data_IF_347988991823
#
_entry.id   IF_347988991823
#
_cell.length_a   1.000
_cell.length_b   1.000
_cell.length_c   1.000
_cell.angle_alpha   90.00
_cell.angle_beta   90.00
_cell.angle_gamma   90.00
#
_symmetry.space_group_name_H-M   'P 1'
#
loop_
_entity.id
_entity.type
_entity.pdbx_description
1 polymer ?
#
# COMPACT_ATOMS: atom_id res chain seq x y z
N UNK A 1 -23.17 -16.18 -23.97
CA UNK A 1 -24.50 -15.64 -23.10
C UNK A 1 -24.05 -14.85 -21.75
N UNK A 2 -23.96 -13.09 -22.31
CA UNK A 2 -23.55 -12.55 -21.24
C UNK A 2 -25.02 -12.09 -19.76
N UNK A 3 -24.09 -12.69 -19.17
CA UNK A 3 -25.20 -13.51 -17.42
C UNK A 3 -26.41 -12.33 -17.50
N UNK A 4 -25.98 -11.03 -17.60
CA UNK A 4 -26.56 -9.35 -16.63
C UNK A 4 -26.03 -8.49 -16.98
N UNK A 5 -26.86 -7.66 -17.69
CA UNK A 5 -25.71 -6.08 -17.68
C UNK A 5 -26.02 -4.92 -16.34
N UNK A 6 -25.69 -3.84 -16.46
CA UNK A 6 -24.98 -3.00 -15.44
C UNK A 6 -26.09 -2.37 -15.48
N UNK A 7 -27.33 -2.53 -16.11
CA UNK A 7 -28.83 -1.94 -15.62
C UNK A 7 -29.46 -3.34 -14.81
N UNK A 8 -29.54 -4.28 -15.58
CA UNK A 8 -29.81 -5.28 -15.00
C UNK A 8 -29.40 -5.23 -13.27
N UNK A 9 -28.50 -4.79 -12.56
CA UNK A 9 -28.02 -4.88 -11.74
C UNK A 9 -28.42 -4.02 -10.32
N UNK A 10 -28.60 -2.52 -11.19
CA UNK A 10 -29.19 -1.04 -10.77
C UNK A 10 -30.57 -1.67 -10.69
N UNK A 11 -31.59 -2.25 -11.14
CA UNK A 11 -33.12 -2.64 -11.40
C UNK A 11 -32.75 -3.57 -10.15
N UNK A 12 -32.17 -4.76 -9.99
CA UNK A 12 -31.70 -5.16 -8.83
C UNK A 12 -31.39 -4.69 -7.52
N UNK A 13 -31.11 -3.75 -7.27
CA UNK A 13 -30.86 -2.90 -5.93
C UNK A 13 -31.89 -2.08 -5.98
N UNK A 14 -32.30 -2.10 -7.06
CA UNK A 14 -33.38 -0.47 -6.71
C UNK A 14 -34.21 -1.29 -5.80
N UNK A 15 -34.64 -3.16 -6.54
CA UNK A 15 -35.62 -3.44 -5.93
C UNK A 15 -35.72 -3.86 -4.13
N UNK A 16 -34.13 -4.02 -3.78
CA UNK A 16 -33.83 -4.17 -2.62
C UNK A 16 -34.09 -2.82 -1.54
N UNK A 17 -33.37 -1.88 -2.07
CA UNK A 17 -33.30 -0.22 -1.36
C UNK A 17 -33.08 0.80 -2.39
N UNK A 18 -34.26 1.59 -2.32
CA UNK A 18 -33.93 2.81 -3.10
C UNK A 18 -33.03 3.48 -2.94
N UNK A 19 -32.20 3.79 -3.97
CA UNK A 19 -30.59 4.60 -4.23
C UNK A 19 -30.90 5.02 -5.47
N UNK A 20 -29.69 5.92 -5.72
CA UNK A 20 -29.36 6.03 -6.93
C UNK A 20 -27.98 5.22 -7.13
N UNK A 21 -28.30 4.01 -7.42
CA UNK A 21 -27.56 3.09 -7.75
C UNK A 21 -26.64 3.20 -8.69
N UNK A 22 -26.80 3.98 -10.06
CA UNK A 22 -26.53 3.97 -11.30
C UNK A 22 -24.98 5.05 -11.14
N UNK A 23 -25.16 6.19 -10.49
CA UNK A 23 -24.06 6.90 -9.72
C UNK A 23 -23.18 6.28 -8.99
N UNK A 24 -23.74 5.51 -8.08
CA UNK A 24 -22.90 5.04 -6.78
C UNK A 24 -22.17 4.10 -7.39
N UNK A 25 -22.07 3.25 -8.23
CA UNK A 25 -21.55 2.48 -8.68
C UNK A 25 -20.79 2.70 -10.29
N UNK A 26 -21.21 3.86 -10.96
CA UNK A 26 -20.13 4.70 -11.75
C UNK A 26 -19.09 5.45 -11.26
N UNK A 27 -19.11 5.93 -10.54
CA UNK A 27 -18.21 7.08 -9.71
C UNK A 27 -16.86 5.85 -9.00
N UNK A 28 -17.25 4.44 -8.80
CA UNK A 28 -16.67 3.55 -8.32
C UNK A 28 -15.36 3.15 -8.99
N UNK A 29 -16.62 2.31 -10.04
CA UNK A 29 -15.91 1.27 -11.22
C UNK A 29 -15.43 2.54 -12.37
N UNK A 30 -15.46 3.66 -13.04
CA UNK A 30 -14.86 4.60 -13.97
C UNK A 30 -13.81 5.10 -13.24
N UNK A 31 -13.55 4.82 -11.98
CA UNK A 31 -12.43 5.61 -11.23
C UNK A 31 -11.37 5.42 -11.90
N UNK A 32 -10.63 5.80 -12.04
CA UNK A 32 -9.19 5.95 -12.32
C UNK A 32 -8.53 7.35 -12.59
N UNK A 33 -6.89 6.95 -12.50
CA UNK A 33 -6.26 8.05 -12.49
C UNK A 33 -5.87 8.76 -11.26
N UNK A 34 -5.24 10.03 -10.45
CA UNK A 34 -4.42 10.85 -9.86
C UNK A 34 -5.26 11.23 -8.82
N UNK A 35 -6.53 11.34 -9.28
CA UNK A 35 -7.80 12.05 -8.85
C UNK A 35 -9.03 10.87 -8.05
N UNK A 36 -8.76 9.59 -8.47
CA UNK A 36 -9.59 8.66 -8.31
C UNK A 36 -9.04 8.35 -6.52
N UNK A 37 -10.22 8.39 -6.03
CA UNK A 37 -10.35 7.97 -4.05
C UNK A 37 -10.36 7.16 -3.55
N UNK A 38 -9.47 6.17 -3.10
CA UNK A 38 -10.06 5.07 -2.28
C UNK A 38 -11.24 5.21 -1.49
N UNK A 39 -12.29 4.13 -2.04
CA UNK A 39 -13.68 3.95 -1.29
C UNK A 39 -13.55 3.69 0.15
N UNK A 40 -13.33 4.83 1.00
CA UNK A 40 -13.17 4.81 2.44
C UNK A 40 -13.80 4.81 3.42
N UNK A 41 -15.23 5.62 2.66
CA UNK A 41 -16.37 6.21 3.39
C UNK A 41 -16.76 4.64 3.67
N UNK A 42 -17.27 3.32 3.30
CA UNK A 42 -17.43 2.00 4.35
C UNK A 42 -16.90 2.14 5.33
N UNK A 43 -15.32 2.21 5.66
CA UNK A 43 -14.67 2.10 6.38
C UNK A 43 -15.27 3.19 7.67
N UNK A 44 -15.31 4.71 6.74
CA UNK A 44 -15.76 5.55 7.74
C UNK A 44 -17.08 5.35 8.38
N UNK A 45 -18.18 5.07 7.91
CA UNK A 45 -19.60 4.17 8.36
C UNK A 45 -19.31 3.37 9.44
N UNK A 46 -18.30 2.35 9.13
CA UNK A 46 -17.87 1.24 10.05
C UNK A 46 -17.53 1.55 11.07
N UNK A 47 -16.80 3.24 11.92
CA UNK A 47 -16.68 3.63 12.76
C UNK A 47 -14.66 3.34 12.81
N UNK A 48 -14.09 3.14 11.73
CA UNK A 48 -12.56 2.43 11.40
C UNK A 48 -12.21 4.05 9.97
N UNK A 49 -10.90 4.60 10.46
CA UNK A 49 -10.45 4.99 9.03
C UNK A 49 -9.05 4.72 9.22
N UNK A 50 -8.69 4.68 7.83
CA UNK A 50 -7.16 4.21 7.08
C UNK A 50 -5.89 5.39 7.87
N UNK A 51 -4.86 4.83 9.14
CA UNK A 51 -4.00 5.79 9.52
C UNK A 51 -2.71 5.06 8.92
N UNK A 52 -1.45 5.55 8.83
CA UNK A 52 -0.46 5.11 8.68
C UNK A 52 0.43 4.82 9.90
N UNK A 53 1.55 3.96 10.50
CA UNK A 53 2.37 4.06 11.09
C UNK A 53 3.96 3.65 10.41
N UNK A 54 4.86 3.91 11.72
CA UNK A 54 6.03 3.89 11.42
C UNK A 54 6.80 2.24 11.64
N UNK A 55 5.51 1.07 12.04
CA UNK A 55 6.31 0.30 12.40
C UNK A 55 5.00 -0.98 11.80
N UNK A 56 5.27 -2.05 11.13
CA UNK A 56 4.50 -3.34 10.68
C UNK A 56 3.66 -3.27 12.00
N UNK A 57 2.84 -4.03 11.66
CA UNK A 57 1.46 -5.19 12.95
C UNK A 57 1.80 -6.50 12.96
N UNK A 58 1.90 -6.96 13.92
CA UNK A 58 2.18 -8.14 14.18
C UNK A 58 1.71 -9.22 12.97
N UNK A 59 0.57 -9.19 12.79
CA UNK A 59 0.56 -9.96 11.20
C UNK A 59 1.38 -9.16 10.03
N UNK A 60 1.83 -8.41 9.67
CA UNK A 60 2.76 -8.10 8.65
C UNK A 60 3.71 -8.39 8.63
N UNK A 61 4.62 -8.00 9.90
CA UNK A 61 5.63 -8.80 10.23
C UNK A 61 5.73 -10.99 9.65
N UNK A 62 4.69 -11.25 10.42
CA UNK A 62 4.89 -12.55 10.23
C UNK A 62 4.31 -12.95 8.70
N UNK A 63 3.66 -12.41 8.00
CA UNK A 63 3.57 -12.16 6.50
C UNK A 63 4.61 -11.71 5.60
N UNK A 64 5.01 -11.08 6.16
CA UNK A 64 6.67 -10.74 5.13
C UNK A 64 8.08 -11.28 5.39
N UNK A 65 8.06 -12.25 6.75
CA UNK A 65 8.84 -13.60 7.19
C UNK A 65 8.52 -14.54 6.03
N UNK A 66 7.33 -15.10 6.27
CA UNK A 66 6.41 -16.40 5.43
C UNK A 66 6.69 -16.11 4.30
N UNK A 67 6.69 -14.86 3.05
CA UNK A 67 7.17 -14.35 2.10
C UNK A 67 8.30 -14.23 1.48
N UNK A 68 8.93 -14.08 2.91
CA UNK A 68 10.42 -13.75 2.64
C UNK A 68 10.83 -12.05 1.79
N UNK A 69 9.75 -11.15 1.89
CA UNK A 69 9.57 -9.93 1.64
C UNK A 69 9.47 -8.76 2.22
N UNK A 70 10.04 -7.85 1.72
CA UNK A 70 9.92 -5.97 2.69
C UNK A 70 8.67 -5.35 1.84
N UNK A 71 8.15 -4.70 2.47
CA UNK A 71 7.06 -4.13 1.65
C UNK A 71 7.26 -2.48 2.37
N UNK A 72 7.92 -1.72 1.11
CA UNK A 72 8.25 0.07 1.33
C UNK A 72 6.96 0.22 0.26
N UNK A 73 5.83 -0.47 -0.23
CA UNK A 73 5.13 0.23 -1.32
C UNK A 73 4.63 1.59 -0.99
N UNK A 74 3.95 1.83 0.50
CA UNK A 74 3.20 3.57 1.22
C UNK A 74 4.27 4.26 1.32
N UNK A 75 6.05 3.91 1.23
CA UNK A 75 6.87 5.01 1.43
C UNK A 75 7.45 5.12 0.41
N UNK A 76 8.32 4.41 -0.28
CA UNK A 76 9.31 4.34 -1.60
C UNK A 76 8.51 4.10 -2.70
N UNK A 77 7.56 3.15 -2.59
CA UNK A 77 6.99 2.52 -3.56
C UNK A 77 7.38 1.25 -4.01
N UNK A 78 8.13 0.40 -3.75
CA UNK A 78 8.07 -0.98 -4.10
C UNK A 78 8.26 -1.73 -3.08
N UNK A 79 8.23 -3.43 -3.12
CA UNK A 79 8.38 -4.02 -2.50
C UNK A 79 9.86 -4.99 -2.72
N UNK A 80 10.22 -5.85 -1.70
CA UNK A 80 11.70 -6.32 -2.34
C UNK A 80 11.20 -8.16 -1.87
N UNK A 81 11.78 -8.68 -2.67
CA UNK A 81 12.03 -10.17 -1.92
C UNK A 81 13.50 -10.68 -1.40
N UNK A 82 14.02 -12.27 -1.54
CA UNK A 82 14.82 -12.85 -0.80
C UNK A 82 15.86 -12.19 -1.86
N UNK A 83 16.81 -11.39 -0.87
CA UNK A 83 18.53 -11.30 -1.40
C UNK A 83 18.11 -9.74 -1.88
N UNK A 84 17.25 -9.00 -1.28
CA UNK A 84 16.58 -7.84 -1.58
C UNK A 84 16.05 -6.95 -3.09
N UNK A 85 15.63 -8.54 -4.20
CA UNK A 85 15.36 -8.22 -5.48
C UNK A 85 13.84 -7.70 -4.93
N UNK A 86 13.81 -6.44 -5.55
CA UNK A 86 12.62 -5.71 -6.26
C UNK A 86 11.79 -6.33 -7.11
N UNK A 87 10.48 -6.73 -6.29
CA UNK A 87 9.11 -7.76 -7.05
C UNK A 87 8.26 -6.60 -7.76
N UNK A 88 8.12 -5.76 -7.00
CA UNK A 88 6.86 -4.56 -7.53
C UNK A 88 7.49 -2.94 -7.27
N UNK A 89 7.15 -2.43 -8.14
CA UNK A 89 7.54 -0.38 -7.92
C UNK A 89 6.06 -0.34 -8.35
N UNK A 90 5.34 0.53 -7.51
CA UNK A 90 4.04 1.52 -7.82
C UNK A 90 4.80 2.54 -8.91
N UNK A 91 3.65 2.68 -9.36
CA UNK A 91 3.54 4.11 -10.81
C UNK A 91 3.50 5.57 -10.19
N UNK A 92 4.44 6.19 -10.36
CA UNK A 92 4.84 7.48 -10.09
C UNK A 92 5.08 8.04 -9.09
N UNK A 93 5.43 6.33 -8.19
CA UNK A 93 6.38 6.47 -6.62
C UNK A 93 7.74 7.02 -6.44
N UNK A 94 7.95 7.42 -5.99
CA UNK A 94 9.66 7.88 -5.71
C UNK A 94 10.77 6.96 -6.06
N UNK A 95 10.53 5.32 -6.08
CA UNK A 95 11.05 4.76 -6.65
C UNK A 95 10.95 4.56 -8.36
N UNK A 96 9.87 4.80 -8.48
CA UNK A 96 9.54 4.44 -10.26
C UNK A 96 10.20 5.93 -10.56
N UNK A 97 9.97 6.91 -10.08
CA UNK A 97 10.72 8.03 -10.51
C UNK A 97 12.25 8.80 -10.71
N UNK A 98 12.60 7.16 -9.21
CA UNK A 98 14.27 7.19 -9.74
C UNK A 98 14.77 5.98 -10.85
N UNK A 99 14.06 5.65 -11.52
CA UNK A 99 13.88 4.33 -12.45
C UNK A 99 14.44 3.23 -11.99
N UNK A 100 13.70 2.52 -10.99
CA UNK A 100 13.74 1.53 -10.22
C UNK A 100 12.84 0.76 -10.70
N UNK A 101 13.28 -0.38 -11.03
CA UNK A 101 12.03 -1.61 -11.73
C UNK A 101 12.24 -3.38 -11.38
N UNK A 102 11.51 -3.64 -11.43
CA UNK A 102 11.67 -5.30 -10.98
C UNK A 102 12.56 -6.11 -11.44
N UNK A 103 12.89 -6.65 -10.74
CA UNK A 103 14.32 -7.90 -11.38
C UNK A 103 16.05 -7.09 -10.59
N UNK A 104 15.55 -5.78 -10.47
CA UNK A 104 16.92 -5.02 -10.13
C UNK A 104 17.02 -5.47 -8.82
N UNK A 105 18.31 -5.70 -8.04
CA UNK A 105 18.45 -6.23 -6.72
C UNK A 105 19.40 -4.65 -6.11
N UNK A 106 18.83 -4.33 -4.74
CA UNK A 106 19.18 -3.83 -3.92
C UNK A 106 20.68 -3.91 -3.17
N UNK A 107 21.88 -3.75 -3.19
CA UNK A 107 23.15 -4.01 -2.80
C UNK A 107 23.44 -3.21 -1.44
N UNK A 108 23.38 -2.05 -1.48
CA UNK A 108 23.65 -1.49 -0.28
C UNK A 108 22.61 -0.03 -0.48
N UNK A 109 22.59 -0.44 1.03
CA UNK A 109 21.77 1.26 1.31
C UNK A 109 23.02 2.11 2.21
N UNK A 110 22.97 2.95 2.24
CA UNK A 110 24.01 4.17 2.95
C UNK A 110 25.25 3.66 2.81
N UNK A 111 26.23 3.44 1.90
CA UNK A 111 27.18 2.48 1.97
C UNK A 111 27.61 1.43 2.33
N UNK A 112 26.50 0.85 2.87
CA UNK A 112 26.50 -0.49 3.61
C UNK A 112 25.95 -1.94 2.57
N UNK A 113 26.02 -2.79 3.45
CA UNK A 113 25.54 -4.22 2.44
C UNK A 113 23.84 -4.14 2.78
N UNK A 114 23.16 -4.05 1.95
CA UNK A 114 21.67 -3.84 2.11
C UNK A 114 20.62 -4.84 2.88
N UNK A 115 20.36 -4.75 3.85
CA UNK A 115 19.60 -5.82 4.56
C UNK A 115 17.84 -5.00 4.94
N UNK A 116 16.65 -5.88 5.01
CA UNK A 116 15.70 -5.55 5.36
C UNK A 116 15.99 -4.20 6.39
N UNK A 117 16.28 -4.47 7.62
CA UNK A 117 16.44 -3.82 8.36
C UNK A 117 17.04 -1.97 8.47
N UNK A 118 18.20 -2.02 7.73
CA UNK A 118 19.34 -1.20 6.84
C UNK A 118 17.91 -0.05 5.70
N UNK A 119 17.66 -0.96 4.69
CA UNK A 119 16.26 -0.02 4.43
C UNK A 119 15.65 0.62 5.16
N UNK A 120 14.93 0.22 6.37
CA UNK A 120 13.72 0.15 7.39
C UNK A 120 14.74 1.70 8.17
N UNK A 121 15.78 1.77 8.48
CA UNK A 121 16.32 2.53 9.45
C UNK A 121 16.66 3.82 8.28
N UNK A 122 17.27 3.27 7.10
CA UNK A 122 17.33 4.77 5.83
C UNK A 122 15.76 5.72 6.26
N UNK A 123 14.96 4.93 5.32
CA UNK A 123 13.84 5.52 5.43
C UNK A 123 13.32 6.33 6.60
N UNK A 124 13.58 5.80 7.91
CA UNK A 124 13.20 6.86 9.20
C UNK A 124 14.24 7.78 9.49
N UNK A 125 15.67 7.06 9.00
CA UNK A 125 16.69 8.65 9.17
C UNK A 125 16.28 9.65 8.31
N UNK A 126 15.52 9.64 7.31
CA UNK A 126 15.56 10.43 5.90
C UNK A 126 13.91 11.43 6.13
N UNK A 127 13.64 11.04 7.28
CA UNK A 127 12.85 12.23 7.97
C UNK A 127 13.35 13.50 8.08
N UNK A 128 14.71 13.60 8.15
CA UNK A 128 15.63 14.52 8.27
C UNK A 128 15.72 15.25 6.88
N UNK A 129 15.48 16.40 6.16
CA UNK A 129 15.60 16.27 4.50
C UNK A 129 16.99 16.68 4.49
N UNK A 130 18.45 16.67 5.28
CA UNK A 130 19.11 16.30 4.97
C UNK A 130 20.27 15.20 4.87
N UNK A 131 19.60 14.69 5.24
CA UNK A 131 19.51 12.63 5.16
C UNK A 131 18.87 12.09 3.50
N UNK A 132 19.62 11.49 2.92
CA UNK A 132 18.58 11.20 1.67
C UNK A 132 18.59 10.08 2.26
N UNK A 133 17.99 8.97 1.23
CA UNK A 133 18.33 7.43 1.01
C UNK A 133 19.03 7.03 0.12
N UNK A 134 20.47 6.43 0.21
CA UNK A 134 20.95 6.18 -0.79
C UNK A 134 20.89 4.75 -0.74
N UNK A 135 21.12 4.40 -2.48
CA UNK A 135 21.09 2.90 -2.84
C UNK A 135 21.81 2.46 -3.66
N UNK A 136 22.45 1.73 -3.23
CA UNK A 136 23.29 1.18 -4.84
C UNK A 136 22.43 0.24 -5.11
N UNK A 137 22.08 -0.30 -6.79
CA UNK A 137 21.15 -1.04 -7.37
C UNK A 137 21.92 -1.71 -8.45
N UNK A 138 21.80 -3.49 -8.37
CA UNK A 138 22.40 -4.15 -9.59
C UNK A 138 21.26 -4.04 -10.74
N UNK A 139 21.64 -4.13 -11.63
CA UNK A 139 20.31 -4.30 -12.37
C UNK A 139 21.27 -5.07 -13.98
N UNK A 140 21.07 -6.33 -14.10
CA UNK A 140 22.41 -7.31 -14.90
C UNK A 140 23.17 -7.17 -14.20
N UNK A 141 24.43 -6.82 -14.98
CA UNK A 141 25.85 -7.21 -14.50
C UNK A 141 26.60 -5.67 -14.24
N UNK A 142 25.29 -4.25 -14.04
CA UNK A 142 25.62 -3.37 -14.22
C UNK A 142 25.26 -2.80 -12.56
N UNK A 143 26.02 -1.84 -12.06
CA UNK A 143 25.36 -1.14 -10.52
C UNK A 143 25.28 0.31 -10.64
N UNK A 144 24.13 0.71 -10.19
CA UNK A 144 23.86 2.18 -10.19
C UNK A 144 23.54 2.65 -8.88
N UNK A 145 23.76 4.21 -8.71
CA UNK A 145 23.34 4.45 -7.24
C UNK A 145 21.99 5.45 -8.02
N UNK A 146 21.61 5.21 -6.56
CA UNK A 146 19.89 6.07 -6.74
C UNK A 146 20.09 6.42 -5.52
N UNK A 147 19.61 7.77 -5.11
CA UNK A 147 19.09 8.82 -4.20
C UNK A 147 17.78 8.68 -4.40
N UNK A 148 17.04 8.48 -3.24
CA UNK A 148 15.69 9.03 -3.12
C UNK A 148 15.52 10.32 -2.18
N UNK A 149 14.70 11.27 -2.82
CA UNK A 149 14.11 12.08 -2.03
C UNK A 149 12.96 11.81 -1.38
N UNK A 150 12.74 11.38 -0.16
CA UNK A 150 11.60 11.33 0.30
C UNK A 150 11.72 10.96 2.10
N UNK A 151 11.14 12.26 2.31
CA UNK A 151 10.92 12.34 3.83
C UNK A 151 10.00 12.07 4.92
N UNK A 152 8.85 11.25 4.01
CA UNK A 152 7.80 11.15 5.06
C UNK A 152 7.51 10.35 6.34
N UNK A 153 9.61 9.74 6.10
CA UNK A 153 9.20 8.39 7.03
C UNK A 153 8.72 6.99 6.59
N UNK A 154 8.60 5.90 7.53
CA UNK A 154 7.88 4.22 7.17
C UNK A 154 6.74 4.79 7.39
N UNK A 155 6.01 4.13 6.65
CA UNK A 155 4.57 4.21 6.09
C UNK A 155 3.82 2.90 5.97
N UNK A 156 2.99 2.10 7.34
CA UNK A 156 2.20 0.67 7.43
C UNK A 156 0.99 0.96 7.51
N UNK A 157 0.05 0.78 6.85
CA UNK A 157 -1.01 0.84 6.70
C UNK A 157 -2.17 0.43 7.51
N UNK A 158 -3.12 0.75 8.83
CA UNK A 158 -3.99 0.55 9.71
C UNK A 158 -5.13 0.67 9.88
N UNK A 159 -6.18 0.04 10.35
CA UNK A 159 -7.34 0.42 10.50
C UNK A 159 -6.91 1.03 12.23
N UNK A 160 -7.46 2.47 12.29
CA UNK A 160 -7.82 2.75 13.57
C UNK A 160 -9.25 3.40 13.66
N UNK A 161 -9.87 3.23 15.08
CA UNK A 161 -11.21 3.46 15.80
C UNK A 161 -11.16 4.66 15.54
N UNK A 162 -12.60 5.12 14.84
CA UNK A 162 -12.98 6.74 14.88
C UNK A 162 -13.78 6.93 16.42
N UNK A 163 -13.31 7.22 17.48
CA UNK A 163 -13.97 7.88 18.68
C UNK A 163 -15.38 8.62 18.39
N UNK A 164 -16.43 8.25 19.54
CA UNK A 164 -17.73 7.74 19.66
C UNK A 164 -18.46 7.67 18.62
N UNK A 165 -17.84 6.60 17.56
CA UNK A 165 -18.50 6.05 16.51
C UNK A 165 -19.21 3.99 16.90
N UNK A 166 -19.82 3.13 16.56
CA UNK A 166 -20.17 1.96 16.48
C UNK A 166 -19.16 1.17 15.98
N UNK A 167 -18.74 0.24 16.68
CA UNK A 167 -17.94 -0.72 15.63
C UNK A 167 -18.45 -2.29 14.82
N UNK A 168 -18.68 -1.35 13.74
CA UNK A 168 -19.46 -2.45 12.47
C UNK A 168 -18.85 -3.42 11.90
N UNK A 169 -17.45 -2.90 11.70
CA UNK A 169 -16.57 -4.13 11.24
C UNK A 169 -16.25 -5.33 12.35
N UNK A 170 -15.89 -5.07 13.66
CA UNK A 170 -15.78 -6.12 14.52
C UNK A 170 -17.06 -6.95 14.71
N UNK A 171 -18.26 -6.33 14.41
CA UNK A 171 -19.42 -7.07 14.61
C UNK A 171 -19.58 -7.89 13.57
N UNK A 172 -19.17 -7.67 12.12
CA UNK A 172 -19.56 -8.20 11.03
C UNK A 172 -18.20 -9.30 10.93
N UNK A 173 -16.81 -9.19 11.25
CA UNK A 173 -16.05 -9.94 11.33
C UNK A 173 -16.01 -11.04 12.79
N UNK A 174 -16.94 -10.97 13.31
CA UNK A 174 -17.57 -12.25 14.42
C UNK A 174 -17.40 -13.10 13.99
N UNK A 175 -16.75 -14.59 14.63
CA UNK A 175 -17.41 -15.91 14.33
C UNK A 175 -18.66 -15.70 14.47
N UNK A 176 -19.62 -16.18 13.60
CA UNK A 176 -21.06 -16.55 13.85
C UNK A 176 -20.81 -17.63 15.34
N UNK A 177 -21.46 -17.71 16.55
CA UNK A 177 -21.64 -18.58 17.69
C UNK A 177 -22.05 -19.82 17.13
N UNK A 178 -21.80 -21.09 16.78
CA UNK A 178 -22.80 -22.21 16.56
C UNK A 178 -23.69 -22.60 17.68
#
# INVERSE_FOLDING_TARGET
PAPYTFEDVVAALNGVVANDWATFLRTRLDADGPNARAPLDGLARGGWRLAFADKPTDYMKTLYAELKRNDFTYSLGFQTGEGNKIRSVQWDSPAFKAGLAVGMEIVAVDGQAATPDRLSAAVTAAKDPAVPVALIVKDGDQFKTVVLDYHDGLRYPRLERIPGTPDRLTDILTPRRR
#
